data_IF_590359319983
#
_entry.id   IF_590359319983
#
_cell.length_a   1.000
_cell.length_b   1.000
_cell.length_c   1.000
_cell.angle_alpha   90.00
_cell.angle_beta   90.00
_cell.angle_gamma   90.00
#
_symmetry.space_group_name_H-M   'P 1'
#
loop_
_entity.id
_entity.type
_entity.pdbx_description
1 polymer ?
#
# COMPACT_ATOMS: atom_id res chain seq x y z
N UNK A 1 -9.27 -46.46 11.19
CA UNK A 1 -8.96 -44.94 11.65
C UNK A 1 -8.19 -44.70 10.42
N UNK A 2 -7.89 -43.27 10.14
CA UNK A 2 -6.50 -42.69 9.51
C UNK A 2 -6.83 -41.32 10.07
N UNK A 3 -5.32 -40.81 10.61
CA UNK A 3 -5.27 -39.69 10.57
C UNK A 3 -4.03 -38.50 9.70
N UNK A 4 -4.45 -37.57 9.48
CA UNK A 4 -4.14 -36.87 8.06
C UNK A 4 -4.26 -34.67 9.38
N UNK A 5 -2.48 -34.64 8.82
CA UNK A 5 -2.46 -33.45 8.96
C UNK A 5 -2.69 -32.55 7.82
N UNK A 6 -3.07 -31.63 7.88
CA UNK A 6 -3.48 -30.30 6.97
C UNK A 6 -2.65 -29.76 6.19
N UNK A 7 -2.32 -29.54 5.23
CA UNK A 7 -1.68 -28.88 4.25
C UNK A 7 -1.16 -27.42 4.42
N UNK A 8 -0.07 -27.00 5.22
CA UNK A 8 -0.04 -25.64 5.52
C UNK A 8 1.36 -25.17 4.67
N UNK A 9 0.96 -23.84 4.00
CA UNK A 9 2.41 -23.21 2.88
C UNK A 9 2.86 -22.85 3.46
N UNK A 10 4.74 -23.51 3.16
CA UNK A 10 5.63 -22.62 3.67
C UNK A 10 5.71 -23.30 5.15
N UNK A 11 5.06 -24.21 5.71
CA UNK A 11 5.55 -24.79 6.60
C UNK A 11 6.87 -25.49 7.09
N UNK A 12 7.75 -26.25 6.10
CA UNK A 12 9.17 -26.38 5.68
C UNK A 12 8.96 -27.94 6.37
N UNK A 13 7.92 -28.65 6.32
CA UNK A 13 8.48 -30.01 6.43
C UNK A 13 7.23 -31.02 5.63
N UNK A 14 7.64 -32.14 5.83
CA UNK A 14 6.54 -33.07 4.98
C UNK A 14 5.10 -33.59 5.48
N UNK A 15 4.39 -32.60 5.31
CA UNK A 15 2.99 -32.82 5.65
C UNK A 15 1.81 -34.02 5.15
N UNK A 16 1.02 -34.61 5.58
CA UNK A 16 -0.17 -35.12 5.06
C UNK A 16 0.08 -36.40 6.45
N UNK A 17 -0.59 -37.76 5.61
CA UNK A 17 -0.56 -38.97 6.79
C UNK A 17 0.16 -39.24 7.22
N UNK A 18 0.09 -38.83 8.63
CA UNK A 18 0.51 -39.14 9.59
C UNK A 18 0.05 -40.73 10.20
N UNK A 19 -1.39 -41.64 10.36
CA UNK A 19 -1.50 -42.45 10.36
C UNK A 19 -2.54 -43.41 9.10
N UNK A 20 -2.25 -44.71 8.76
CA UNK A 20 -2.38 -45.00 7.85
C UNK A 20 -3.76 -45.89 8.10
N UNK A 21 -5.01 -45.83 7.00
CA UNK A 21 -6.10 -46.72 7.18
C UNK A 21 -6.05 -48.12 7.80
N UNK A 22 -6.32 -48.07 9.04
CA UNK A 22 -5.80 -49.09 9.48
C UNK A 22 -6.90 -49.71 10.86
N UNK A 23 -6.77 -50.68 11.31
CA UNK A 23 -7.74 -50.73 12.79
C UNK A 23 -6.50 -50.80 13.86
N UNK A 24 -6.75 -49.51 14.47
CA UNK A 24 -6.03 -49.35 15.60
C UNK A 24 -5.91 -49.75 16.95
N UNK A 25 -4.97 -50.50 17.42
CA UNK A 25 -5.48 -51.10 19.00
C UNK A 25 -5.56 -49.74 19.77
N UNK A 26 -6.44 -50.07 20.84
CA UNK A 26 -6.63 -48.84 22.09
C UNK A 26 -5.86 -49.84 23.42
N UNK A 27 -5.89 -50.76 23.60
CA UNK A 27 -5.03 -51.61 24.40
C UNK A 27 -4.05 -52.54 24.33
N UNK A 28 -3.22 -52.58 24.62
CA UNK A 28 -2.18 -54.09 25.03
C UNK A 28 -2.99 -55.39 24.28
N UNK A 29 -4.27 -55.21 25.24
CA UNK A 29 -5.37 -56.15 25.17
C UNK A 29 -5.76 -56.58 23.93
N UNK A 30 -5.64 -56.09 22.85
CA UNK A 30 -6.10 -56.02 21.33
C UNK A 30 -7.48 -55.90 20.92
N UNK A 31 -7.93 -54.90 21.76
CA UNK A 31 -9.26 -54.12 21.31
C UNK A 31 -8.58 -53.04 20.61
N UNK A 32 -9.50 -52.59 19.93
CA UNK A 32 -9.71 -52.19 18.83
C UNK A 32 -10.35 -50.64 19.03
N UNK A 33 -10.16 -49.17 18.46
CA UNK A 33 -11.16 -48.04 18.53
C UNK A 33 -12.40 -48.45 17.46
N UNK A 34 -13.51 -48.20 18.53
CA UNK A 34 -14.70 -48.02 17.51
C UNK A 34 -15.25 -46.77 17.62
N UNK A 35 -16.18 -46.47 17.10
CA UNK A 35 -16.85 -45.39 16.89
C UNK A 35 -17.48 -44.16 17.65
N UNK A 36 -17.77 -45.18 18.80
CA UNK A 36 -18.53 -44.73 20.28
C UNK A 36 -17.46 -44.66 20.99
N UNK A 37 -16.40 -44.82 20.29
CA UNK A 37 -14.49 -44.36 21.30
C UNK A 37 -14.58 -43.06 20.85
N UNK A 38 -15.50 -42.46 20.08
CA UNK A 38 -15.14 -40.96 19.45
C UNK A 38 -15.81 -40.39 19.93
N UNK A 39 -16.04 -38.73 20.66
CA UNK A 39 -16.10 -37.86 20.72
C UNK A 39 -15.61 -36.66 20.93
N UNK A 40 -16.36 -35.30 20.74
CA UNK A 40 -15.44 -34.14 21.14
C UNK A 40 -14.84 -34.11 22.64
N UNK A 41 -13.92 -33.10 22.64
CA UNK A 41 -13.40 -33.25 23.71
C UNK A 41 -12.30 -34.11 24.61
N UNK A 42 -12.19 -35.06 23.94
CA UNK A 42 -11.92 -36.62 24.32
C UNK A 42 -10.23 -36.92 23.90
N UNK A 43 -9.50 -37.23 24.97
CA UNK A 43 -8.17 -37.67 24.23
C UNK A 43 -7.88 -38.77 24.16
N UNK A 44 -7.04 -39.23 22.71
CA UNK A 44 -7.23 -40.54 21.80
C UNK A 44 -5.66 -40.93 21.52
N UNK A 45 -5.36 -41.60 22.93
CA UNK A 45 -3.87 -42.38 22.52
C UNK A 45 -3.68 -42.53 21.15
N UNK A 46 -2.78 -42.75 20.28
CA UNK A 46 -2.41 -43.43 18.76
C UNK A 46 -1.16 -43.71 18.82
N UNK A 47 -0.28 -44.65 18.47
CA UNK A 47 0.96 -45.02 18.98
C UNK A 47 2.11 -44.09 19.43
N UNK A 48 1.53 -43.79 20.88
CA UNK A 48 2.38 -43.04 21.55
C UNK A 48 2.11 -41.32 21.75
N UNK A 49 1.18 -40.63 20.76
CA UNK A 49 0.87 -39.26 20.26
C UNK A 49 -0.74 -39.43 20.67
N UNK A 50 -0.94 -38.30 21.53
CA UNK A 50 -2.28 -38.21 22.51
C UNK A 50 -2.77 -37.31 21.67
N UNK A 51 -3.98 -37.08 20.96
CA UNK A 51 -4.61 -36.31 19.94
C UNK A 51 -5.93 -36.21 20.57
N UNK A 52 -6.22 -34.60 20.74
CA UNK A 52 -7.52 -34.14 21.05
C UNK A 52 -7.99 -33.89 20.55
N UNK A 53 -9.37 -34.01 20.54
CA UNK A 53 -10.69 -33.76 19.36
C UNK A 53 -11.58 -32.71 19.35
N UNK A 54 -11.45 -31.51 18.79
CA UNK A 54 -11.63 -30.39 19.22
C UNK A 54 -12.77 -30.40 18.55
N UNK A 55 -13.20 -30.49 17.02
CA UNK A 55 -14.60 -30.18 16.29
C UNK A 55 -15.17 -31.35 15.81
N UNK A 56 -15.95 -31.47 15.27
CA UNK A 56 -16.41 -32.90 14.09
C UNK A 56 -17.64 -32.36 13.12
N UNK A 57 -17.34 -32.77 12.02
CA UNK A 57 -18.13 -32.17 10.76
C UNK A 57 -20.04 -32.44 11.22
N UNK A 58 -20.37 -31.97 10.37
CA UNK A 58 -22.03 -31.78 10.53
C UNK A 58 -22.56 -33.02 10.35
N UNK A 59 -22.07 -34.14 9.38
CA UNK A 59 -22.84 -35.50 8.95
C UNK A 59 -22.62 -36.50 10.31
N UNK A 60 -20.99 -36.23 11.29
CA UNK A 60 -20.96 -37.10 12.24
C UNK A 60 -21.18 -36.26 13.16
N UNK A 61 -21.69 -35.72 13.80
CA UNK A 61 -22.76 -34.42 14.00
C UNK A 61 -23.96 -35.08 14.62
N UNK A 62 -24.84 -35.12 13.58
CA UNK A 62 -26.23 -35.92 13.10
C UNK A 62 -26.13 -37.20 13.23
N UNK A 63 -25.19 -37.67 12.60
CA UNK A 63 -24.96 -39.38 13.57
C UNK A 63 -24.99 -39.46 14.82
N UNK A 64 -24.06 -39.01 15.50
CA UNK A 64 -24.14 -39.32 16.81
C UNK A 64 -25.22 -39.02 17.36
N UNK A 65 -25.76 -38.06 17.08
CA UNK A 65 -27.33 -37.60 18.09
C UNK A 65 -28.32 -38.53 17.39
N UNK A 66 -28.16 -38.67 16.26
CA UNK A 66 -29.29 -39.95 15.32
C UNK A 66 -29.19 -41.41 16.40
N UNK A 67 -27.77 -41.77 17.40
CA UNK A 67 -27.52 -43.13 18.48
C UNK A 67 -27.74 -42.68 19.64
N UNK A 68 -28.25 -41.26 19.94
CA UNK A 68 -28.22 -41.19 20.82
C UNK A 68 -26.62 -40.61 21.91
N UNK A 69 -25.63 -40.14 20.88
CA UNK A 69 -24.87 -39.44 21.62
C UNK A 69 -24.70 -38.31 21.48
N UNK A 70 -24.71 -37.35 22.66
CA UNK A 70 -24.44 -35.50 22.04
C UNK A 70 -23.07 -35.20 21.99
N UNK A 71 -22.68 -34.82 20.65
CA UNK A 71 -21.33 -34.67 20.28
C UNK A 71 -20.63 -33.80 21.40
N UNK A 72 -21.09 -33.16 22.27
CA UNK A 72 -20.24 -31.79 23.03
C UNK A 72 -20.56 -30.59 22.23
N UNK A 73 -19.79 -29.16 22.71
CA UNK A 73 -19.59 -28.21 22.46
C UNK A 73 -17.99 -28.09 21.62
N UNK A 74 -18.04 -27.33 20.26
CA UNK A 74 -16.85 -27.02 19.87
C UNK A 74 -15.53 -26.45 20.22
N UNK A 75 -15.05 -26.81 20.77
CA UNK A 75 -13.37 -26.28 21.41
C UNK A 75 -12.89 -25.59 20.51
N UNK A 76 -11.96 -24.62 21.05
CA UNK A 76 -11.09 -23.69 20.24
C UNK A 76 -9.49 -24.49 20.00
N UNK A 77 -8.83 -24.79 19.03
CA UNK A 77 -7.27 -25.26 19.19
C UNK A 77 -6.87 -24.53 19.35
N UNK A 78 -5.49 -24.24 20.01
CA UNK A 78 -4.43 -23.62 20.43
C UNK A 78 -3.50 -22.87 19.39
N UNK A 79 -4.08 -21.36 19.73
CA UNK A 79 -3.09 -20.90 18.39
C UNK A 79 -1.78 -21.06 18.28
N UNK A 80 -1.26 -21.47 16.77
CA UNK A 80 -0.04 -21.14 16.77
C UNK A 80 0.76 -20.09 16.49
N UNK A 81 1.37 -19.81 17.19
CA UNK A 81 2.55 -18.29 17.67
C UNK A 81 3.44 -18.15 16.24
N UNK A 82 3.62 -19.13 15.70
CA UNK A 82 4.67 -18.88 14.71
C UNK A 82 3.60 -18.03 13.06
N UNK A 83 2.27 -19.25 13.00
CA UNK A 83 1.68 -18.12 12.16
C UNK A 83 0.89 -16.89 12.71
N UNK A 84 0.49 -16.81 14.05
CA UNK A 84 0.17 -15.57 14.45
C UNK A 84 1.22 -14.42 14.26
N UNK A 85 2.58 -14.81 14.77
CA UNK A 85 3.17 -13.44 13.95
C UNK A 85 4.05 -13.66 12.76
N UNK A 86 3.68 -14.81 11.91
CA UNK A 86 3.80 -14.14 10.24
C UNK A 86 2.82 -13.70 9.81
N UNK A 87 1.15 -13.92 10.05
CA UNK A 87 0.46 -13.23 9.86
C UNK A 87 0.64 -11.41 9.98
N UNK A 88 0.97 -11.17 11.39
CA UNK A 88 1.11 -9.98 12.30
C UNK A 88 2.33 -9.28 11.37
N UNK A 89 3.66 -9.83 10.79
CA UNK A 89 4.55 -9.11 9.97
C UNK A 89 4.02 -8.92 8.68
N UNK A 90 3.36 -10.01 8.03
CA UNK A 90 2.66 -9.56 6.78
C UNK A 90 1.37 -8.74 6.76
N UNK A 91 0.47 -8.03 7.69
CA UNK A 91 -0.69 -7.55 7.84
C UNK A 91 0.18 -5.68 8.04
N UNK A 92 2.02 -6.18 8.87
CA UNK A 92 2.48 -4.80 9.08
C UNK A 92 3.38 -4.11 7.75
N UNK A 93 3.52 -5.27 6.78
CA UNK A 93 4.28 -5.06 5.38
C UNK A 93 3.21 -4.37 4.25
N UNK A 94 1.61 -4.71 4.65
CA UNK A 94 0.79 -4.62 3.36
C UNK A 94 -0.18 -3.46 4.02
N UNK A 95 -0.05 -3.24 5.40
CA UNK A 95 -0.50 -1.64 5.75
C UNK A 95 0.52 -0.47 5.21
N UNK A 96 -0.20 0.58 4.70
CA UNK A 96 0.12 1.10 4.26
C UNK A 96 1.09 1.78 4.53
N UNK A 97 2.35 1.70 4.54
CA UNK A 97 3.35 2.42 5.66
C UNK A 97 3.09 4.05 5.10
N UNK A 98 2.67 4.23 6.42
CA UNK A 98 2.62 5.88 6.54
C UNK A 98 3.94 6.25 5.78
N UNK A 99 4.23 6.54 4.41
CA UNK A 99 4.87 7.13 3.78
C UNK A 99 4.33 8.81 4.41
N UNK A 100 5.26 9.32 5.26
CA UNK A 100 5.12 10.94 5.56
C UNK A 100 4.55 11.55 4.33
N UNK A 101 3.08 12.04 4.76
CA UNK A 101 2.27 12.33 3.28
C UNK A 101 2.86 13.34 2.52
N UNK A 102 3.36 12.21 1.54
CA UNK A 102 4.09 12.75 0.45
C UNK A 102 2.66 13.72 -0.22
N UNK A 103 2.50 15.26 -0.53
CA UNK A 103 1.73 15.68 -1.09
C UNK A 103 1.33 14.36 -2.43
N UNK A 104 -0.21 14.10 -2.52
CA UNK A 104 -0.09 13.18 -3.46
C UNK A 104 0.32 13.66 -4.73
N UNK A 105 1.29 13.27 -5.30
CA UNK A 105 2.36 13.50 -6.53
C UNK A 105 1.65 12.98 -7.66
N UNK A 106 0.90 14.22 -8.42
CA UNK A 106 0.08 14.57 -9.38
C UNK A 106 0.96 13.88 -10.44
N UNK A 107 0.30 12.65 -10.95
CA UNK A 107 1.09 12.08 -12.07
C UNK A 107 1.45 12.84 -13.19
N UNK A 108 2.37 12.93 -13.74
CA UNK A 108 2.80 14.10 -14.24
C UNK A 108 2.44 13.63 -15.86
N UNK A 109 2.35 11.98 -16.06
CA UNK A 109 1.39 12.22 -17.00
C UNK A 109 -0.18 11.76 -17.77
N UNK A 110 -0.79 12.06 -16.43
CA UNK A 110 -2.16 12.65 -16.23
C UNK A 110 -2.00 14.16 -16.38
N UNK A 111 -1.43 15.02 -15.95
CA UNK A 111 -1.53 16.45 -16.33
C UNK A 111 -0.87 16.63 -17.61
N UNK A 112 -0.37 15.86 -18.08
CA UNK A 112 -0.27 15.88 -19.95
C UNK A 112 -1.33 16.16 -20.72
N UNK A 113 -1.94 14.69 -20.32
CA UNK A 113 -3.54 14.15 -20.85
C UNK A 113 -4.40 15.19 -20.64
N UNK A 114 -4.63 15.73 -19.47
CA UNK A 114 -5.84 16.87 -19.01
C UNK A 114 -5.44 17.99 -19.87
N UNK A 115 -4.10 18.09 -19.68
CA UNK A 115 -3.85 20.22 -20.02
C UNK A 115 -3.31 20.46 -21.14
N UNK A 116 -2.91 19.03 -21.90
CA UNK A 116 -2.11 19.55 -23.12
C UNK A 116 -2.44 20.09 -24.12
N UNK A 117 -1.71 21.51 -24.91
CA UNK A 117 -2.14 22.62 -25.49
C UNK A 117 -2.74 23.96 -24.69
N UNK A 118 -3.34 23.60 -23.57
CA UNK A 118 -4.04 24.72 -22.37
C UNK A 118 -2.63 25.43 -21.65
N UNK A 119 -2.23 26.88 -22.56
CA UNK A 119 -2.09 28.15 -22.07
C UNK A 119 -2.82 29.19 -21.81
N UNK A 120 -2.53 29.57 -19.93
CA UNK A 120 -3.09 30.70 -20.04
C UNK A 120 -2.13 31.82 -20.11
N UNK A 121 -2.51 32.97 -21.32
CA UNK A 121 -1.52 33.83 -21.89
C UNK A 121 -1.80 35.38 -21.15
N UNK A 122 -0.97 36.07 -20.75
CA UNK A 122 -1.69 37.84 -20.36
C UNK A 122 -0.32 38.62 -20.35
N UNK A 123 -1.21 39.66 -20.98
CA UNK A 123 -0.47 41.17 -21.49
C UNK A 123 -0.07 41.68 -19.80
N UNK A 124 1.11 42.35 -19.95
CA UNK A 124 1.36 42.98 -19.10
C UNK A 124 2.46 43.97 -19.43
N UNK A 125 2.71 45.20 -18.45
CA UNK A 125 3.40 46.39 -19.15
C UNK A 125 4.40 46.24 -17.76
N UNK A 126 5.81 46.59 -18.15
CA UNK A 126 6.79 46.84 -17.09
C UNK A 126 8.07 47.80 -17.99
N UNK A 127 8.12 49.08 -16.75
CA UNK A 127 9.07 50.13 -17.13
C UNK A 127 9.02 50.60 -18.85
N UNK A 128 7.63 50.52 -19.32
CA UNK A 128 6.52 51.35 -20.82
C UNK A 128 6.78 50.60 -21.50
N UNK A 129 7.50 49.14 -21.44
CA UNK A 129 7.49 48.14 -22.52
C UNK A 129 6.07 47.18 -22.12
N UNK A 130 5.53 46.22 -23.22
CA UNK A 130 4.87 45.05 -23.23
C UNK A 130 5.69 43.77 -23.41
N UNK A 131 5.14 43.52 -22.21
CA UNK A 131 5.58 41.82 -22.13
C UNK A 131 3.99 40.63 -22.28
N UNK A 132 4.33 39.51 -22.84
CA UNK A 132 3.31 38.22 -22.56
C UNK A 132 4.22 36.92 -21.91
N UNK A 133 3.44 37.03 -20.73
CA UNK A 133 3.49 35.96 -19.67
C UNK A 133 2.51 34.67 -19.70
N UNK A 134 2.90 33.90 -19.86
CA UNK A 134 2.88 32.47 -20.71
C UNK A 134 2.69 31.24 -19.44
N UNK A 135 1.58 30.97 -18.82
CA UNK A 135 1.80 30.00 -17.84
C UNK A 135 1.10 28.64 -18.27
N UNK A 136 1.73 27.70 -18.34
CA UNK A 136 1.37 26.19 -19.11
C UNK A 136 1.09 25.25 -17.76
N UNK A 137 -0.31 24.92 -18.07
CA UNK A 137 -0.98 23.90 -17.16
C UNK A 137 -0.33 22.61 -17.27
N UNK A 138 0.52 22.32 -18.05
CA UNK A 138 0.64 20.57 -18.09
C UNK A 138 1.72 20.72 -17.00
N UNK A 139 2.88 21.43 -16.79
CA UNK A 139 4.24 21.55 -16.15
C UNK A 139 4.21 22.75 -15.07
N UNK A 140 3.54 23.59 -14.99
CA UNK A 140 3.17 24.77 -13.61
C UNK A 140 4.51 25.69 -14.16
N UNK A 141 4.66 25.82 -15.31
CA UNK A 141 6.10 26.50 -15.46
C UNK A 141 5.66 28.04 -16.40
N UNK A 142 6.66 28.98 -16.21
CA UNK A 142 5.85 30.46 -16.88
C UNK A 142 6.66 30.72 -18.02
N UNK A 143 6.46 31.34 -18.88
CA UNK A 143 7.48 31.68 -19.87
C UNK A 143 6.95 33.01 -19.89
N UNK A 144 8.25 34.45 -20.31
CA UNK A 144 8.06 36.18 -20.34
C UNK A 144 8.69 35.91 -21.72
N UNK A 145 7.64 36.93 -22.66
CA UNK A 145 8.18 37.15 -23.96
C UNK A 145 7.91 38.78 -23.98
N UNK A 146 8.77 39.69 -24.43
CA UNK A 146 8.86 41.09 -24.43
C UNK A 146 8.07 41.21 -25.96
N UNK A 147 6.63 42.04 -26.44
CA UNK A 147 6.66 42.56 -27.01
C UNK A 147 7.01 43.54 -28.08
N UNK A 148 7.62 43.54 -29.11
CA UNK A 148 8.61 44.44 -29.85
C UNK A 148 7.13 45.82 -30.53
N UNK A 149 7.86 47.02 -30.51
CA UNK A 149 7.35 47.56 -31.37
C UNK A 149 8.71 47.78 -32.34
N UNK A 150 7.79 47.90 -33.51
CA UNK A 150 8.83 48.58 -34.78
C UNK A 150 9.40 49.53 -34.45
N UNK A 151 11.02 49.41 -34.93
CA UNK A 151 11.96 50.59 -34.66
C UNK A 151 12.69 51.13 -32.89
N UNK A 152 12.37 49.86 -32.39
CA UNK A 152 12.68 49.85 -30.73
C UNK A 152 14.13 49.59 -30.82
N UNK A 153 14.56 49.33 -31.87
CA UNK A 153 16.40 48.86 -31.50
C UNK A 153 16.93 48.09 -30.74
N UNK A 154 15.96 47.30 -30.11
CA UNK A 154 16.63 45.78 -29.57
C UNK A 154 16.84 44.79 -30.13
N UNK A 155 17.38 43.91 -29.49
CA UNK A 155 17.98 42.30 -30.05
C UNK A 155 16.68 41.30 -30.54
N UNK A 156 16.99 40.62 -31.68
CA UNK A 156 15.62 39.73 -32.15
C UNK A 156 14.85 38.75 -31.60
N UNK A 157 16.17 38.76 -30.39
CA UNK A 157 15.31 37.27 -29.68
C UNK A 157 14.36 38.12 -28.21
N UNK A 158 13.16 37.83 -28.57
CA UNK A 158 12.20 38.47 -27.44
C UNK A 158 12.12 37.82 -26.57
N UNK A 159 12.42 36.15 -26.16
CA UNK A 159 12.27 35.39 -24.73
C UNK A 159 13.13 35.87 -23.89
N UNK A 160 12.12 37.02 -22.93
CA UNK A 160 12.88 37.61 -21.39
C UNK A 160 13.04 36.25 -20.84
N UNK A 161 12.25 35.62 -19.89
CA UNK A 161 12.43 34.43 -19.53
C UNK A 161 11.63 32.83 -20.28
N UNK A 162 12.81 31.83 -20.58
CA UNK A 162 12.69 30.75 -20.94
C UNK A 162 11.44 29.76 -20.19
N UNK A 163 10.50 28.83 -20.32
CA UNK A 163 9.69 27.73 -19.69
C UNK A 163 10.41 27.35 -18.07
N UNK A 164 10.16 28.11 -17.00
CA UNK A 164 10.98 27.39 -15.89
C UNK A 164 9.87 27.86 -14.96
N UNK A 165 9.97 26.76 -14.02
CA UNK A 165 9.30 26.72 -12.55
C UNK A 165 9.61 28.10 -11.37
N UNK A 166 8.66 28.84 -11.41
CA UNK A 166 9.29 30.53 -10.47
C UNK A 166 8.72 30.13 -9.24
N UNK A 167 9.67 30.29 -8.13
CA UNK A 167 9.37 29.91 -6.82
C UNK A 167 8.54 31.12 -6.23
N UNK A 168 7.77 31.17 -5.14
CA UNK A 168 6.75 32.56 -4.46
C UNK A 168 7.91 32.99 -4.24
N UNK A 169 8.74 32.64 -3.18
CA UNK A 169 9.32 33.13 -2.25
C UNK A 169 11.34 32.93 -2.45
N UNK A 170 11.33 33.88 -3.62
CA UNK A 170 13.05 33.80 -3.45
C UNK A 170 13.83 34.52 -2.56
N UNK A 171 13.31 35.21 -1.24
CA UNK A 171 14.05 35.89 -0.44
C UNK A 171 14.23 34.90 0.74
N UNK A 172 13.58 34.03 0.97
CA UNK A 172 13.45 33.00 2.31
C UNK A 172 14.24 31.89 1.57
N UNK A 173 15.60 31.92 2.77
CA UNK A 173 16.19 31.06 2.65
C UNK A 173 16.76 30.57 4.12
N UNK A 174 16.72 29.12 4.24
CA UNK A 174 16.69 28.70 5.55
C UNK A 174 18.21 28.61 5.97
N UNK A 175 18.59 29.35 7.34
CA UNK A 175 19.36 29.41 7.78
C UNK A 175 20.77 28.65 7.28
N UNK A 176 20.75 27.68 7.12
CA UNK A 176 21.56 26.76 7.09
C UNK A 176 21.73 26.45 5.61
N UNK A 177 21.65 27.45 4.48
CA UNK A 177 21.40 27.20 3.43
C UNK A 177 22.86 28.01 2.93
N UNK A 178 24.05 27.28 2.18
CA UNK A 178 25.50 28.08 1.86
C UNK A 178 25.39 28.76 0.61
N UNK A 179 25.97 30.37 1.21
CA UNK A 179 25.66 31.45 -0.12
C UNK A 179 26.44 31.19 -1.27
N UNK A 180 27.19 29.96 -1.27
CA UNK A 180 28.04 30.20 -2.70
C UNK A 180 26.97 29.14 -3.57
N UNK A 181 25.99 28.64 -3.56
CA UNK A 181 25.17 28.11 -4.72
C UNK A 181 24.02 29.55 -5.23
N UNK A 182 24.37 29.39 -6.01
CA UNK A 182 23.68 30.45 -7.45
C UNK A 182 22.02 29.83 -7.39
N UNK A 183 22.05 28.67 -7.63
CA UNK A 183 20.25 28.09 -7.53
C UNK A 183 20.21 27.25 -6.99
N UNK A 184 18.73 27.43 -6.48
CA UNK A 184 18.22 26.22 -5.40
C UNK A 184 17.59 24.75 -5.79
N UNK A 185 17.87 24.04 -5.24
CA UNK A 185 17.18 22.70 -5.60
C UNK A 185 15.83 22.80 -5.89
N UNK A 186 14.63 21.94 -6.07
CA UNK A 186 13.09 21.72 -5.59
C UNK A 186 13.02 21.01 -4.93
N UNK A 187 13.82 20.76 -3.78
CA UNK A 187 13.78 20.13 -2.06
C UNK A 187 13.47 20.74 -1.53
N UNK A 188 14.60 22.77 -1.80
CA UNK A 188 14.70 23.55 -1.34
C UNK A 188 13.68 25.05 -1.38
N UNK A 189 12.94 24.77 -2.16
CA UNK A 189 11.50 25.27 -2.48
C UNK A 189 10.65 25.09 -2.09
N UNK A 190 10.06 25.82 -0.93
CA UNK A 190 8.62 25.73 -0.37
C UNK A 190 7.72 26.04 -1.44
N UNK A 191 7.47 27.06 -1.95
CA UNK A 191 6.04 26.87 -3.11
C UNK A 191 6.71 27.57 -4.75
N UNK A 192 6.24 27.16 -5.47
CA UNK A 192 5.58 27.99 -6.90
C UNK A 192 4.82 28.58 -6.65
N UNK A 193 4.88 29.42 -7.89
CA UNK A 193 3.52 30.30 -8.57
C UNK A 193 2.56 29.22 -9.26
N UNK A 194 1.31 29.02 -8.70
CA UNK A 194 0.54 28.16 -9.18
C UNK A 194 -1.28 29.32 -10.14
N UNK A 195 -1.79 28.75 -10.88
CA UNK A 195 -2.81 29.70 -11.67
C UNK A 195 -3.43 29.94 -11.08
N UNK A 196 -3.80 29.80 -9.96
CA UNK A 196 -4.84 30.42 -8.29
C UNK A 196 -4.12 31.92 -8.30
N UNK A 197 -2.63 31.84 -8.38
CA UNK A 197 -2.16 33.21 -7.78
C UNK A 197 -2.16 34.45 -9.14
N UNK A 198 -2.37 33.95 -10.07
CA UNK A 198 -2.10 34.91 -11.16
C UNK A 198 -3.50 35.38 -11.38
N UNK A 199 -4.43 35.79 -10.45
CA UNK A 199 -5.55 36.52 -10.12
C UNK A 199 -5.17 38.13 -10.06
N UNK A 200 -6.28 38.92 -10.97
CA UNK A 200 -6.56 40.37 -10.65
C UNK A 200 -6.37 40.34 -8.62
N UNK A 201 -5.41 41.20 -8.29
CA UNK A 201 -5.85 41.84 -6.79
C UNK A 201 -7.03 42.82 -7.33
N UNK A 202 -8.08 42.82 -6.42
CA UNK A 202 -9.03 43.68 -6.52
C UNK A 202 -8.86 45.23 -5.50
#
# INVERSE_FOLDING_TARGET
MCIIEPSVDNAGFQQGKLVRRGKIPKDDLGRFYHWKDLNVGIDIPIYGVVYHTVECDVFTEEYLRSQGIDPGDREQSPPDSYTQDRLAKLAASKAPVNSKKSRPQDDPRRRFLEFDGMVLSFDATWNGDFYQIMYFLTDDTIAVKEIRRPNSGKDPNSMLLKKTKIPKNWTDLPVWYPSIYLERSDEEVVEYYCPLDLKKFL
#
